data_IF_309275771408
#
_entry.id   IF_309275771408
#
_cell.length_a   1.000
_cell.length_b   1.000
_cell.length_c   1.000
_cell.angle_alpha   90.00
_cell.angle_beta   90.00
_cell.angle_gamma   90.00
#
_symmetry.space_group_name_H-M   'P 1'
#
loop_
_entity.id
_entity.type
_entity.pdbx_description
1 polymer ?
#
# COMPACT_ATOMS: atom_id res chain seq x y z
N UNK A 1 9.79 -36.11 6.23
CA UNK A 1 9.19 -35.35 7.72
C UNK A 1 7.76 -35.25 6.89
N UNK A 2 6.98 -35.81 8.05
CA UNK A 2 5.21 -35.99 7.95
C UNK A 2 4.19 -35.12 8.02
N UNK A 3 3.86 -34.22 7.52
CA UNK A 3 2.67 -33.23 7.85
C UNK A 3 2.16 -33.40 9.14
N UNK A 4 1.13 -34.44 9.33
CA UNK A 4 0.51 -34.78 9.82
C UNK A 4 0.58 -34.67 11.29
N UNK A 5 2.26 -34.08 12.08
CA UNK A 5 2.14 -34.35 13.33
C UNK A 5 3.11 -32.20 13.56
N UNK A 6 2.43 -31.94 12.45
CA UNK A 6 2.72 -30.18 12.71
C UNK A 6 1.53 -29.49 12.79
N UNK A 7 1.60 -28.71 13.96
CA UNK A 7 -0.03 -28.10 14.15
C UNK A 7 -0.10 -27.04 12.56
N UNK A 8 -1.25 -27.02 11.99
CA UNK A 8 -1.57 -26.23 10.75
C UNK A 8 -0.62 -24.47 10.85
N UNK A 9 -1.04 -24.20 12.44
CA UNK A 9 -0.58 -22.85 12.49
C UNK A 9 1.35 -22.67 12.36
N UNK A 10 1.54 -23.50 13.31
CA UNK A 10 2.98 -24.03 12.85
C UNK A 10 3.55 -23.89 11.34
N UNK A 11 2.69 -25.09 10.95
CA UNK A 11 3.36 -24.84 9.07
C UNK A 11 3.09 -23.82 8.24
N UNK A 12 2.01 -22.83 8.62
CA UNK A 12 1.88 -21.45 8.25
C UNK A 12 3.14 -20.47 8.41
N UNK A 13 3.71 -20.75 9.72
CA UNK A 13 4.61 -19.82 10.16
C UNK A 13 5.95 -20.08 9.38
N UNK A 14 6.36 -21.51 9.43
CA UNK A 14 7.48 -21.90 8.70
C UNK A 14 7.71 -22.15 7.63
N UNK A 15 6.08 -21.81 6.70
CA UNK A 15 6.16 -22.10 5.49
C UNK A 15 6.76 -20.14 5.08
N UNK A 16 5.94 -19.38 5.84
CA UNK A 16 5.96 -17.60 5.58
C UNK A 16 6.91 -17.37 5.49
N UNK A 17 8.25 -17.62 6.86
CA UNK A 17 9.58 -17.47 6.93
C UNK A 17 10.30 -18.14 5.86
N UNK A 18 10.11 -19.00 5.38
CA UNK A 18 11.26 -19.92 4.00
C UNK A 18 10.54 -19.03 2.88
N UNK A 19 8.94 -18.92 2.47
CA UNK A 19 9.31 -17.50 1.43
C UNK A 19 9.91 -16.41 1.45
N UNK A 20 9.55 -15.90 2.58
CA UNK A 20 10.67 -14.33 2.88
C UNK A 20 11.84 -14.86 2.80
N UNK A 21 12.56 -15.72 3.42
CA UNK A 21 13.82 -15.76 3.06
C UNK A 21 14.28 -15.85 1.39
N UNK A 22 13.73 -17.32 0.64
CA UNK A 22 13.76 -17.12 -0.61
C UNK A 22 13.50 -15.63 -1.29
N UNK A 23 12.15 -15.00 -1.13
CA UNK A 23 11.62 -13.50 -1.31
C UNK A 23 13.62 -12.20 -1.19
N UNK A 24 13.72 -12.75 -0.18
CA UNK A 24 15.28 -11.30 0.24
C UNK A 24 17.04 -12.20 -0.59
N UNK A 25 16.46 -13.31 -0.54
CA UNK A 25 17.73 -14.27 -1.60
C UNK A 25 17.76 -13.42 -2.84
N UNK A 26 16.03 -13.42 -3.25
CA UNK A 26 16.18 -13.41 -4.97
C UNK A 26 16.57 -12.11 -4.87
N UNK A 27 16.11 -10.72 -4.09
CA UNK A 27 16.18 -9.56 -4.03
C UNK A 27 17.80 -8.96 -4.12
N UNK A 28 18.36 -9.46 -2.87
CA UNK A 28 19.93 -9.71 -3.09
C UNK A 28 20.71 -10.28 -4.54
N UNK A 29 19.89 -11.04 -4.86
CA UNK A 29 20.86 -11.55 -6.39
C UNK A 29 20.53 -10.62 -7.70
N UNK A 30 19.05 -9.93 -8.14
CA UNK A 30 18.98 -9.39 -8.56
C UNK A 30 19.56 -7.71 -8.57
N UNK A 31 19.95 -7.39 -6.84
CA UNK A 31 20.62 -6.39 -6.81
C UNK A 31 22.50 -6.17 -7.06
N UNK A 32 22.83 -7.81 -7.33
CA UNK A 32 23.95 -8.14 -7.60
C UNK A 32 24.26 -7.54 -9.15
N UNK A 33 23.45 -8.95 -9.81
CA UNK A 33 23.30 -8.15 -10.88
C UNK A 33 22.98 -6.56 -11.46
N UNK A 34 22.56 -6.23 -10.90
CA UNK A 34 22.52 -4.26 -11.66
C UNK A 34 23.55 -4.11 -11.16
N UNK A 35 24.85 -4.29 -10.04
CA UNK A 35 25.75 -3.26 -9.74
C UNK A 35 27.25 -4.16 -10.77
N UNK A 36 26.67 -5.81 -11.28
CA UNK A 36 27.57 -5.97 -12.07
C UNK A 36 27.57 -5.43 -13.61
N UNK A 37 25.97 -5.04 -13.97
CA UNK A 37 25.44 -4.21 -15.18
C UNK A 37 26.35 -2.83 -15.01
N UNK A 38 26.29 -1.99 -14.05
CA UNK A 38 26.72 -0.88 -13.52
C UNK A 38 28.28 -0.82 -14.06
N UNK A 39 29.00 -1.94 -12.99
CA UNK A 39 30.54 -1.76 -13.41
C UNK A 39 30.79 -1.93 -15.08
N UNK A 40 29.49 -2.71 -16.07
CA UNK A 40 30.36 -3.02 -17.28
C UNK A 40 29.61 -1.93 -17.70
N UNK A 41 29.54 -1.40 -17.58
CA UNK A 41 29.01 0.47 -17.88
C UNK A 41 29.94 1.10 -17.70
N UNK A 42 30.51 1.56 -16.84
CA UNK A 42 32.27 1.89 -16.45
C UNK A 42 32.95 1.54 -17.36
N UNK A 43 33.12 0.41 -17.58
CA UNK A 43 34.03 -0.10 -18.45
C UNK A 43 34.38 0.00 -19.71
N UNK A 44 32.42 0.02 -20.19
CA UNK A 44 32.41 1.06 -21.46
C UNK A 44 31.96 2.62 -21.78
N UNK A 45 32.51 2.77 -20.56
CA UNK A 45 32.58 4.79 -20.51
C UNK A 45 30.78 4.94 -20.89
N UNK A 46 30.04 4.24 -20.56
CA UNK A 46 28.37 4.62 -20.70
C UNK A 46 27.77 4.96 -19.77
N UNK A 47 28.88 4.92 -18.18
CA UNK A 47 27.96 4.75 -16.84
C UNK A 47 27.75 6.63 -16.20
N UNK A 48 26.30 6.84 -16.10
CA UNK A 48 25.93 7.74 -15.95
C UNK A 48 25.20 8.63 -17.12
N UNK A 49 24.85 7.93 -18.45
CA UNK A 49 23.28 8.16 -19.07
C UNK A 49 22.54 7.12 -18.89
N UNK A 50 20.98 7.52 -19.31
CA UNK A 50 20.10 7.22 -19.07
C UNK A 50 19.98 6.16 -20.47
N UNK A 51 19.64 4.69 -20.31
CA UNK A 51 19.48 3.75 -21.39
C UNK A 51 17.78 4.39 -22.04
N UNK A 52 17.20 4.96 -21.47
CA UNK A 52 16.10 5.05 -22.12
C UNK A 52 16.17 6.04 -23.40
N UNK A 53 16.40 7.88 -22.92
CA UNK A 53 16.65 8.77 -23.49
C UNK A 53 18.36 9.23 -23.84
N UNK A 54 18.99 8.49 -23.68
CA UNK A 54 20.61 8.91 -23.63
C UNK A 54 20.77 10.15 -22.80
N UNK A 55 19.89 10.58 -22.21
CA UNK A 55 20.80 11.84 -21.43
C UNK A 55 21.54 11.65 -19.88
N UNK A 56 21.86 12.59 -19.60
CA UNK A 56 22.77 12.22 -18.09
C UNK A 56 21.94 12.59 -17.16
N UNK A 57 22.13 11.02 -16.32
CA UNK A 57 21.21 10.92 -14.99
C UNK A 57 22.16 12.04 -13.89
N UNK A 58 21.50 12.51 -13.01
CA UNK A 58 22.13 13.49 -12.03
C UNK A 58 22.36 12.77 -11.03
N UNK A 59 23.71 13.47 -10.39
CA UNK A 59 24.55 12.85 -9.85
C UNK A 59 24.52 12.81 -8.17
N UNK A 60 23.47 13.44 -8.08
CA UNK A 60 22.92 13.15 -6.26
C UNK A 60 21.96 12.09 -6.69
N UNK A 61 21.44 11.99 -7.84
CA UNK A 61 20.92 10.28 -8.34
C UNK A 61 21.56 9.08 -7.74
N UNK A 62 22.82 9.63 -8.61
CA UNK A 62 23.89 8.31 -8.88
C UNK A 62 24.89 7.93 -7.30
N UNK A 63 25.11 9.23 -6.56
CA UNK A 63 25.29 8.93 -5.20
C UNK A 63 24.55 8.08 -4.24
N UNK A 64 23.16 8.47 -4.41
CA UNK A 64 22.07 7.93 -3.81
C UNK A 64 21.87 6.01 -4.35
N UNK A 65 22.00 5.85 -5.41
CA UNK A 65 21.79 4.60 -6.07
C UNK A 65 22.48 4.82 -7.34
N UNK A 66 23.85 3.82 -7.06
CA UNK A 66 24.91 4.16 -8.13
C UNK A 66 24.46 3.13 -8.85
N UNK A 67 23.39 1.96 -8.90
CA UNK A 67 23.32 1.06 -10.07
C UNK A 67 22.19 1.49 -10.85
N UNK A 68 21.90 2.45 -10.72
CA UNK A 68 20.31 3.25 -11.63
C UNK A 68 20.87 3.48 -13.03
N UNK A 69 19.97 2.44 -14.03
CA UNK A 69 20.63 3.16 -15.40
C UNK A 69 19.59 3.72 -15.71
N UNK A 70 18.55 4.21 -15.43
CA UNK A 70 17.37 5.49 -15.42
C UNK A 70 17.60 6.59 -15.18
N UNK A 71 16.97 7.81 -15.55
CA UNK A 71 16.91 8.89 -15.00
C UNK A 71 15.52 9.05 -14.70
N UNK A 72 15.03 10.09 -13.73
CA UNK A 72 13.80 10.26 -13.17
C UNK A 72 12.59 10.44 -13.72
N UNK A 73 12.87 11.25 -15.07
CA UNK A 73 11.46 11.40 -15.90
C UNK A 73 11.12 9.96 -16.41
N UNK A 74 12.51 9.34 -16.91
CA UNK A 74 11.85 7.75 -17.72
C UNK A 74 11.63 6.41 -16.50
N UNK A 75 12.11 6.71 -15.33
CA UNK A 75 11.58 5.98 -14.20
C UNK A 75 9.83 6.24 -14.10
N UNK A 76 9.99 7.16 -13.74
CA UNK A 76 8.27 8.12 -13.15
C UNK A 76 7.04 7.78 -14.09
N UNK A 77 7.92 7.68 -15.52
CA UNK A 77 6.86 7.11 -16.83
C UNK A 77 6.32 5.41 -16.60
N UNK A 78 7.84 4.85 -16.82
CA UNK A 78 7.65 3.53 -16.28
C UNK A 78 7.09 3.29 -15.13
N UNK A 79 7.12 3.52 -13.99
CA UNK A 79 6.09 3.16 -12.79
C UNK A 79 4.88 3.58 -13.08
N UNK A 80 4.44 4.61 -13.66
CA UNK A 80 2.86 4.74 -13.69
C UNK A 80 2.25 4.42 -15.16
N UNK A 81 2.95 3.41 -15.61
CA UNK A 81 2.76 2.11 -16.91
C UNK A 81 2.19 0.82 -16.08
N UNK A 82 3.46 0.46 -15.27
CA UNK A 82 3.31 -0.37 -13.88
C UNK A 82 2.25 -0.57 -12.73
N UNK A 83 2.05 0.62 -12.25
CA UNK A 83 0.82 0.53 -11.22
C UNK A 83 -0.30 0.01 -11.55
N UNK A 84 -1.12 -0.06 -12.98
CA UNK A 84 -2.34 -0.96 -13.05
C UNK A 84 -1.92 -2.11 -13.88
N UNK A 85 -0.93 -2.98 -13.80
CA UNK A 85 -0.30 -3.98 -14.41
C UNK A 85 -0.52 -5.10 -13.00
N UNK A 86 0.00 -4.67 -11.89
CA UNK A 86 0.51 -5.28 -10.63
C UNK A 86 -1.05 -5.10 -9.47
N UNK A 87 -2.20 -4.50 -9.86
CA UNK A 87 -2.95 -3.88 -9.13
C UNK A 87 -3.99 -4.85 -9.65
N UNK A 88 -5.22 -5.84 -8.95
CA UNK A 88 -6.31 -6.30 -9.70
C UNK A 88 -7.56 -4.84 -10.54
N UNK A 89 -7.76 -5.01 -11.60
CA UNK A 89 -8.12 -4.36 -12.48
C UNK A 89 -9.82 -3.85 -11.74
N UNK A 90 -9.99 -4.84 -10.98
CA UNK A 90 -11.70 -4.25 -9.45
C UNK A 90 -11.09 -3.22 -8.98
N UNK A 91 -9.74 -2.73 -9.00
CA UNK A 91 -9.46 -1.74 -7.61
C UNK A 91 -9.45 -0.34 -8.56
N UNK A 92 -9.32 -0.77 -9.99
CA UNK A 92 -9.51 0.72 -10.34
C UNK A 92 -11.56 1.07 -10.94
N UNK A 93 -11.85 0.09 -10.26
CA UNK A 93 -13.56 0.17 -10.07
C UNK A 93 -13.91 0.31 -8.56
N UNK A 94 -12.67 0.57 -7.83
CA UNK A 94 -12.95 0.50 -6.05
C UNK A 94 -12.93 1.79 -5.93
N UNK A 95 -12.67 3.01 -6.98
CA UNK A 95 -12.20 4.16 -6.95
C UNK A 95 -14.23 5.28 -7.01
N UNK A 96 -14.21 5.58 -5.60
CA UNK A 96 -13.66 5.63 -4.46
C UNK A 96 -13.15 4.69 -3.53
N UNK A 97 -12.37 4.61 -2.58
CA UNK A 97 -11.77 3.17 -2.11
C UNK A 97 -12.76 3.07 -0.57
N UNK A 98 -14.06 2.31 -0.60
CA UNK A 98 -14.84 2.26 0.25
C UNK A 98 -15.00 3.46 1.46
N UNK A 99 -14.68 4.41 0.41
CA UNK A 99 -15.22 5.91 0.95
C UNK A 99 -16.54 5.79 1.35
N UNK A 100 -16.40 6.01 3.11
CA UNK A 100 -16.99 7.12 3.65
C UNK A 100 -17.00 8.19 3.17
N UNK A 101 -18.02 7.78 2.27
CA UNK A 101 -18.40 9.45 1.90
C UNK A 101 -19.29 9.70 3.17
N UNK A 102 -18.08 10.44 4.02
CA UNK A 102 -19.13 11.55 5.34
C UNK A 102 -18.64 12.71 3.77
N UNK A 103 -20.28 12.93 3.55
CA UNK A 103 -20.27 14.19 2.93
C UNK A 103 -20.61 15.00 3.56
N UNK A 104 -19.78 15.23 4.79
CA UNK A 104 -20.22 16.51 5.90
C UNK A 104 -20.36 17.95 5.12
N UNK A 105 -18.98 18.13 4.28
CA UNK A 105 -18.87 18.98 3.22
C UNK A 105 -20.11 19.54 2.21
N UNK A 106 -21.18 18.63 1.90
CA UNK A 106 -22.13 18.74 0.66
C UNK A 106 -23.90 18.88 1.37
N UNK A 107 -24.20 19.34 0.55
CA UNK A 107 -26.12 19.71 0.86
C UNK A 107 -26.38 18.35 0.74
N UNK A 108 -25.60 17.05 0.90
CA UNK A 108 -26.27 15.72 -0.09
C UNK A 108 -26.92 15.19 1.35
N UNK A 109 -28.38 15.31 1.41
CA UNK A 109 -29.39 14.76 2.47
C UNK A 109 -29.77 13.21 1.65
N UNK A 110 -28.55 12.17 1.40
CA UNK A 110 -28.92 10.63 0.88
C UNK A 110 -27.97 10.22 1.75
N UNK A 111 -28.89 8.96 2.53
CA UNK A 111 -28.02 8.09 2.65
C UNK A 111 -26.42 7.52 1.99
N UNK A 112 -25.57 7.96 2.94
CA UNK A 112 -24.35 8.15 2.73
C UNK A 112 -23.14 6.68 3.64
N UNK A 113 -22.08 7.10 3.97
CA UNK A 113 -21.28 6.13 4.30
C UNK A 113 -21.24 6.37 6.04
N UNK A 114 -21.64 7.51 6.41
CA UNK A 114 -21.71 7.80 7.79
C UNK A 114 -22.86 7.10 8.37
N UNK A 115 -24.26 7.69 7.65
CA UNK A 115 -25.71 7.08 7.83
C UNK A 115 -25.29 5.52 8.03
N UNK A 116 -24.75 4.95 7.30
CA UNK A 116 -24.73 3.04 7.67
C UNK A 116 -23.97 2.80 8.64
N UNK A 117 -23.35 3.50 8.96
CA UNK A 117 -22.27 3.46 9.84
C UNK A 117 -22.88 3.15 11.39
N UNK A 118 -23.87 4.27 11.11
CA UNK A 118 -24.41 4.54 12.71
C UNK A 118 -25.73 3.86 12.84
N UNK A 119 -26.31 3.48 11.38
CA UNK A 119 -27.37 1.96 12.01
C UNK A 119 -26.76 1.46 12.62
N UNK A 120 -25.95 0.94 12.25
CA UNK A 120 -25.07 -0.65 12.58
C UNK A 120 -24.16 -0.53 13.53
N UNK A 121 -24.11 0.63 13.83
CA UNK A 121 -23.03 0.95 15.38
C UNK A 121 -24.05 1.06 16.30
N UNK A 122 -25.66 1.02 16.33
CA UNK A 122 -26.71 0.68 17.23
C UNK A 122 -26.86 -0.63 17.55
N UNK A 123 -26.47 -1.65 16.81
CA UNK A 123 -26.31 -2.87 17.03
C UNK A 123 -25.01 -3.66 17.97
N UNK A 124 -24.27 -2.43 18.44
CA UNK A 124 -22.95 -3.06 18.92
C UNK A 124 -21.59 -2.21 18.27
N UNK A 125 -20.97 -1.69 18.96
CA UNK A 125 -19.54 -1.39 18.28
C UNK A 125 -18.85 -2.27 19.22
N UNK A 126 -17.09 -2.17 18.55
CA UNK A 126 -16.50 -3.26 18.93
C UNK A 126 -15.54 -2.40 20.29
N UNK A 127 -16.10 -0.70 20.68
CA UNK A 127 -15.85 -0.08 21.79
C UNK A 127 -16.50 -0.77 22.77
N UNK A 128 -15.46 -0.59 24.39
CA UNK A 128 -16.02 -0.78 25.53
C UNK A 128 -16.39 0.20 26.30
N UNK A 129 -17.35 0.23 26.96
CA UNK A 129 -17.69 1.33 27.99
C UNK A 129 -16.26 2.15 28.95
N UNK A 130 -15.07 1.53 28.51
CA UNK A 130 -13.69 2.11 28.89
C UNK A 130 -13.17 2.88 28.30
N UNK A 131 -13.83 3.36 26.52
CA UNK A 131 -13.30 3.64 25.81
C UNK A 131 -13.85 4.91 25.75
N UNK A 132 -15.38 4.99 26.18
CA UNK A 132 -16.04 6.04 26.38
C UNK A 132 -15.95 7.42 27.19
N UNK A 133 -14.46 7.50 28.05
CA UNK A 133 -14.26 8.45 28.39
C UNK A 133 -14.98 9.15 30.00
N UNK A 134 -15.83 8.08 30.33
CA UNK A 134 -16.51 8.53 31.54
C UNK A 134 -18.17 8.73 31.27
N UNK A 135 -18.75 8.85 30.20
CA UNK A 135 -20.34 9.26 29.87
C UNK A 135 -21.04 8.25 30.42
N UNK A 136 -21.92 8.44 30.95
CA UNK A 136 -23.04 7.28 32.02
C UNK A 136 -24.38 6.84 31.35
N UNK A 137 -24.07 7.09 30.00
CA UNK A 137 -25.80 7.05 29.23
C UNK A 137 -25.79 6.04 27.91
N UNK A 138 -26.18 4.81 27.84
CA UNK A 138 -25.89 4.16 27.14
C UNK A 138 -26.69 4.50 25.73
N UNK A 139 -27.42 5.42 25.67
CA UNK A 139 -28.48 5.82 25.15
C UNK A 139 -28.01 7.00 23.86
N UNK A 140 -26.77 7.33 23.82
CA UNK A 140 -26.00 8.40 23.83
C UNK A 140 -24.71 8.19 22.98
N UNK A 141 -24.39 7.43 21.47
CA UNK A 141 -23.54 7.89 21.23
C UNK A 141 -23.52 8.06 19.98
N UNK A 142 -22.95 9.91 20.62
CA UNK A 142 -22.64 10.78 19.70
C UNK A 142 -22.72 10.72 18.21
N UNK A 143 -24.58 11.16 18.30
CA UNK A 143 -24.78 11.55 17.11
C UNK A 143 -24.79 12.86 16.65
N UNK A 144 -24.65 13.25 15.83
CA UNK A 144 -23.96 15.09 15.65
C UNK A 144 -25.63 15.73 15.42
N UNK A 145 -26.11 16.14 16.71
CA UNK A 145 -27.74 16.44 17.11
C UNK A 145 -28.21 17.62 16.05
N UNK A 146 -27.64 17.60 14.94
CA UNK A 146 -27.95 18.26 13.33
C UNK A 146 -29.12 17.83 12.49
N UNK A 147 -28.99 16.84 12.58
CA UNK A 147 -29.78 15.81 11.53
C UNK A 147 -30.96 15.46 11.93
N UNK A 148 -32.47 16.53 11.78
CA UNK A 148 -33.90 16.27 12.45
C UNK A 148 -34.08 15.23 11.25
N UNK A 149 -34.69 14.57 11.72
CA UNK A 149 -35.58 13.14 10.61
C UNK A 149 -36.88 13.68 9.79
N UNK A 150 -37.05 14.04 8.71
CA UNK A 150 -38.19 14.28 8.14
C UNK A 150 -39.47 13.60 8.36
#
# INVERSE_FOLDING_TARGET
LSAYDNHPADLGSETFEREKDLALRDLSRRTLHKIDDALARIEQGKYGFCEHCGRQIANDRLAAIPETTLCLDCESENEKEHDHETRPIEEELLSPPFCRTFRDDSDYAGTDGEDIWEEVARYGTSETAADLGGKTYFDDPQIDGDEEPW
#
